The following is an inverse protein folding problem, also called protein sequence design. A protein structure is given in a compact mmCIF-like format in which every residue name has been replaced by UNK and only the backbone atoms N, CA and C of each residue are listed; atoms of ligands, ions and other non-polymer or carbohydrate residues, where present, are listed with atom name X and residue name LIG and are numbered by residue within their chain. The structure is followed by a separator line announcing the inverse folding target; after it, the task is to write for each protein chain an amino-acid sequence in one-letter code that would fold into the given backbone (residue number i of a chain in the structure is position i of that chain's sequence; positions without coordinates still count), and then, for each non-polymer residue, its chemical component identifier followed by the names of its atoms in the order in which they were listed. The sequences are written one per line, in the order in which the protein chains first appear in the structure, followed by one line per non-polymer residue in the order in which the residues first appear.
data_IF_263666788574
#
_entry.id   IF_263666788574
#
_cell.length_a   1.000
_cell.length_b   1.000
_cell.length_c   1.000
_cell.angle_alpha   90.00
_cell.angle_beta   90.00
_cell.angle_gamma   90.00
#
_symmetry.space_group_name_H-M   'P 1'
#
loop_
_entity.id
_entity.type
_entity.pdbx_description
1 polymer ?
#
# COMPACT_ATOMS: atom_id res chain seq x y z
N UNK A 1 7.65 -7.01 -23.25
CA UNK A 1 8.56 -5.76 -22.68
C UNK A 1 9.72 -6.59 -21.51
N UNK A 2 10.80 -6.37 -21.75
CA UNK A 2 11.55 -7.22 -20.53
C UNK A 2 11.01 -6.67 -18.76
N UNK A 3 11.33 -7.24 -18.39
CA UNK A 3 10.95 -6.89 -16.68
C UNK A 3 11.69 -6.15 -16.44
N UNK A 4 11.02 -4.58 -15.75
CA UNK A 4 11.62 -3.79 -15.59
C UNK A 4 12.60 -3.57 -14.10
N UNK A 5 12.81 -4.71 -13.62
CA UNK A 5 13.53 -5.45 -12.39
C UNK A 5 15.26 -5.63 -13.04
N UNK A 6 15.10 -6.11 -14.54
CA UNK A 6 16.77 -6.42 -14.89
C UNK A 6 17.94 -5.07 -14.92
N UNK A 7 17.41 -3.96 -14.85
CA UNK A 7 18.21 -2.87 -15.29
C UNK A 7 18.88 -2.20 -13.63
N UNK A 8 18.01 -2.17 -12.91
CA UNK A 8 18.20 -1.02 -11.74
C UNK A 8 18.59 -2.11 -10.65
N UNK A 9 20.03 -2.26 -10.37
CA UNK A 9 20.59 -2.42 -9.06
C UNK A 9 19.62 -2.51 -7.51
N UNK A 10 18.93 -1.34 -7.21
CA UNK A 10 18.43 -1.09 -6.06
C UNK A 10 17.62 -1.99 -5.63
N UNK A 11 16.78 -2.50 -6.79
CA UNK A 11 15.34 -3.53 -7.46
C UNK A 11 15.73 -4.99 -6.53
N UNK A 12 17.20 -5.23 -6.84
CA UNK A 12 18.02 -6.57 -6.87
C UNK A 12 17.32 -7.13 -5.35
N UNK A 13 16.58 -7.92 -5.07
CA UNK A 13 16.21 -8.95 -4.51
C UNK A 13 15.22 -7.54 -3.44
N UNK A 14 14.43 -6.58 -3.94
CA UNK A 14 13.68 -6.17 -3.46
C UNK A 14 11.90 -6.49 -3.69
N UNK A 15 11.59 -6.63 -2.05
CA UNK A 15 9.69 -6.28 -2.30
C UNK A 15 9.64 -5.17 -1.92
N UNK A 16 8.09 -4.83 -2.10
CA UNK A 16 7.13 -4.03 -1.77
C UNK A 16 6.16 -4.00 -1.02
N UNK A 17 5.19 -3.37 -0.45
CA UNK A 17 4.19 -3.02 0.67
C UNK A 17 3.87 -1.86 0.59
N UNK A 18 2.34 -1.80 0.27
CA UNK A 18 1.61 -0.57 0.29
C UNK A 18 0.80 -0.63 1.45
N UNK A 19 0.62 0.67 2.26
CA UNK A 19 -0.33 0.68 3.59
C UNK A 19 -0.91 2.02 3.05
N UNK A 20 -2.78 1.91 3.07
CA UNK A 20 -3.54 3.15 3.32
C UNK A 20 -4.00 3.39 4.19
N UNK A 21 -3.63 4.78 4.78
CA UNK A 21 -4.27 4.92 6.43
C UNK A 21 -5.23 6.00 5.97
N UNK A 22 -6.98 5.45 6.22
CA UNK A 22 -8.10 6.14 5.85
C UNK A 22 -8.57 6.52 7.23
N UNK A 23 -8.09 8.08 7.14
CA UNK A 23 -8.43 8.82 8.46
C UNK A 23 -9.33 9.26 7.82
N UNK A 24 -10.18 10.41 8.77
CA UNK A 24 -11.24 10.78 9.13
C UNK A 24 -11.10 12.46 8.16
N UNK A 25 -10.62 12.96 7.99
CA UNK A 25 -10.47 13.94 7.23
C UNK A 25 -9.47 13.55 5.48
N UNK A 26 -8.69 12.13 5.70
CA UNK A 26 -8.62 11.80 4.09
C UNK A 26 -8.11 10.74 4.26
N UNK A 27 -7.25 10.36 3.48
CA UNK A 27 -6.28 9.17 3.36
C UNK A 27 -4.96 9.00 2.35
N UNK A 28 -4.20 8.80 3.22
CA UNK A 28 -2.90 8.43 2.67
C UNK A 28 -1.95 7.23 1.83
N UNK A 29 -1.66 7.28 0.86
CA UNK A 29 -0.93 6.01 0.67
C UNK A 29 0.36 6.12 1.10
N UNK A 30 1.22 5.19 1.53
CA UNK A 30 2.77 5.07 1.69
C UNK A 30 3.43 3.70 1.07
N UNK A 31 4.29 4.04 0.57
CA UNK A 31 4.79 2.98 -0.45
C UNK A 31 6.16 2.50 0.61
N UNK A 32 6.22 1.20 1.28
CA UNK A 32 7.44 0.92 2.05
C UNK A 32 8.25 -0.35 1.08
N UNK A 33 9.83 -0.37 1.34
CA UNK A 33 10.30 -1.90 0.77
C UNK A 33 11.40 -2.59 1.57
N UNK A 34 11.82 -3.17 1.06
CA UNK A 34 12.74 -4.27 2.15
C UNK A 34 13.54 -5.39 1.31
N UNK A 35 14.30 -5.52 1.29
CA UNK A 35 15.78 -6.59 0.87
C UNK A 35 14.97 -7.65 1.21
N UNK A 36 14.85 -8.54 0.47
CA UNK A 36 14.53 -10.47 1.24
C UNK A 36 16.16 -10.75 1.78
N UNK A 37 16.31 -10.64 2.88
CA UNK A 37 16.83 -11.16 3.85
C UNK A 37 17.51 -12.36 3.32
N UNK A 38 17.02 -13.44 2.44
CA UNK A 38 17.51 -14.86 2.19
C UNK A 38 18.90 -14.61 0.77
N UNK A 39 18.40 -13.29 0.33
CA UNK A 39 19.01 -13.15 -0.92
C UNK A 39 20.58 -12.55 -0.43
N UNK A 40 20.50 -11.98 1.30
CA UNK A 40 22.10 -12.21 1.78
C UNK A 40 23.38 -13.36 1.79
N UNK A 41 24.23 -13.30 0.85
CA UNK A 41 25.25 -14.25 0.83
C UNK A 41 25.81 -14.44 2.18
N UNK A 42 25.75 -13.41 2.88
CA UNK A 42 26.05 -13.32 4.53
C UNK A 42 24.96 -13.67 5.37
N UNK A 43 24.77 -15.08 5.49
CA UNK A 43 24.35 -15.82 6.55
C UNK A 43 24.67 -15.38 8.13
N UNK A 44 25.68 -15.53 8.11
CA UNK A 44 26.27 -14.98 9.51
C UNK A 44 25.16 -13.76 9.84
N UNK A 45 24.76 -13.01 8.80
CA UNK A 45 24.12 -11.82 9.30
C UNK A 45 22.96 -12.20 9.57
N UNK A 46 22.18 -13.15 8.86
CA UNK A 46 20.58 -13.71 9.15
C UNK A 46 20.60 -14.20 10.18
N UNK A 47 20.38 -13.36 11.47
CA UNK A 47 19.96 -13.92 13.01
C UNK A 47 18.40 -14.12 12.66
N UNK A 48 17.81 -15.34 13.32
CA UNK A 48 16.01 -16.08 13.63
C UNK A 48 16.16 -14.78 14.52
N UNK A 49 16.30 -14.13 14.88
CA UNK A 49 16.10 -12.86 15.91
C UNK A 49 16.06 -11.47 15.43
N UNK A 50 16.67 -11.27 14.09
CA UNK A 50 16.74 -9.79 13.50
C UNK A 50 15.23 -9.76 12.18
N UNK A 51 14.39 -8.81 12.75
CA UNK A 51 13.21 -8.36 11.96
C UNK A 51 13.91 -7.92 10.80
N UNK A 52 13.27 -7.86 8.84
CA UNK A 52 13.69 -7.21 8.24
C UNK A 52 13.86 -5.45 8.51
N UNK A 53 14.93 -5.15 7.59
CA UNK A 53 14.76 -3.38 7.70
C UNK A 53 13.68 -2.95 6.74
N UNK A 54 12.89 -2.36 6.94
CA UNK A 54 11.86 -2.06 6.16
C UNK A 54 11.89 -0.56 6.15
N UNK A 55 11.81 -0.06 4.94
CA UNK A 55 12.45 1.56 4.31
C UNK A 55 11.48 1.94 3.69
N UNK A 56 11.50 3.45 3.24
CA UNK A 56 10.40 3.98 1.92
C UNK A 56 10.32 3.17 0.79
N UNK A 57 9.40 3.17 0.48
CA UNK A 57 9.67 2.77 -1.37
C UNK A 57 10.78 3.22 -2.33
N UNK A 58 11.44 4.39 -1.69
CA UNK A 58 12.05 4.87 -3.03
C UNK A 58 13.95 5.04 -2.48
N UNK A 59 14.88 4.89 -3.46
CA UNK A 59 16.21 5.48 -3.56
C UNK A 59 16.87 6.66 -3.23
N UNK A 60 16.24 7.73 -3.86
CA UNK A 60 16.55 8.95 -4.60
C UNK A 60 16.01 10.16 -3.67
N UNK A 61 15.49 9.78 -2.31
CA UNK A 61 14.69 10.70 -1.47
C UNK A 61 13.34 11.50 -1.97
N UNK A 62 12.44 10.58 -3.14
CA UNK A 62 11.43 10.96 -3.31
C UNK A 62 10.20 10.80 -2.39
N UNK A 63 9.41 11.17 -1.97
CA UNK A 63 8.35 10.77 -1.38
C UNK A 63 7.35 10.27 -2.04
N UNK A 64 7.25 8.17 -2.31
CA UNK A 64 6.31 7.64 -2.78
C UNK A 64 5.04 7.34 -1.71
N UNK A 65 4.45 8.50 -1.75
CA UNK A 65 3.26 8.60 -0.93
C UNK A 65 2.34 9.67 -1.75
N UNK A 66 0.76 9.30 -1.25
CA UNK A 66 -0.18 10.60 -1.70
C UNK A 66 -0.91 10.48 -0.99
N UNK A 67 -1.68 11.29 -1.31
CA UNK A 67 -3.08 11.65 -0.40
C UNK A 67 -4.24 11.89 -1.08
N UNK A 68 -5.43 11.75 -0.05
CA UNK A 68 -6.68 12.48 -0.61
C UNK A 68 -7.52 12.51 -0.05
N UNK A 69 -8.42 14.14 -0.02
CA UNK A 69 -9.81 14.09 0.52
C UNK A 69 -10.85 13.78 0.24
N UNK A 70 -12.09 13.87 0.59
CA UNK A 70 -11.88 13.94 1.56
C UNK A 70 -11.54 12.50 2.66
N UNK A 71 -12.18 11.94 3.96
CA UNK A 71 -11.68 11.10 4.72
C UNK A 71 -13.04 10.02 3.79
N UNK A 72 -12.50 8.55 4.26
CA UNK A 72 -13.30 7.43 3.35
C UNK A 72 -14.52 7.15 3.95
N UNK A 73 -14.87 7.90 5.27
CA UNK A 73 -16.32 7.80 6.07
C UNK A 73 -17.47 8.66 5.50
N UNK A 74 -16.41 9.43 4.63
CA UNK A 74 -17.65 10.23 4.14
C UNK A 74 -18.48 9.87 3.38
N UNK A 75 -18.10 8.74 2.46
CA UNK A 75 -18.95 7.74 1.72
C UNK A 75 -19.45 6.75 2.30
N UNK A 76 -20.27 7.16 3.54
CA UNK A 76 -21.08 5.98 3.74
C UNK A 76 -22.74 6.09 3.36
N UNK A 77 -22.80 7.13 2.82
CA UNK A 77 -24.34 6.81 1.85
C UNK A 77 -23.82 6.78 0.53
N UNK A 78 -22.90 6.39 -0.16
CA UNK A 78 -22.63 6.75 -1.28
C UNK A 78 -21.00 5.61 -1.52
N UNK A 79 -21.46 4.54 -0.72
CA UNK A 79 -20.47 3.24 -0.60
C UNK A 79 -19.43 3.01 -2.19
N UNK A 80 -20.50 3.09 -3.32
CA UNK A 80 -20.16 3.04 -5.02
C UNK A 80 -18.79 3.88 -5.01
N UNK A 81 -19.02 4.98 -4.61
CA UNK A 81 -17.78 6.09 -5.01
C UNK A 81 -16.32 6.12 -4.57
N UNK A 82 -16.32 4.70 -3.33
CA UNK A 82 -14.84 4.43 -3.02
C UNK A 82 -13.97 4.10 -3.60
N UNK A 83 -14.28 3.29 -5.24
CA UNK A 83 -12.92 3.10 -5.79
C UNK A 83 -12.55 4.14 -6.63
N UNK A 84 -13.55 5.45 -6.93
CA UNK A 84 -12.97 6.38 -7.64
C UNK A 84 -12.23 7.31 -6.74
N UNK A 85 -12.34 7.57 -5.53
CA UNK A 85 -11.77 8.02 -4.06
C UNK A 85 -10.28 7.19 -4.56
N UNK A 86 -10.53 5.73 -4.03
CA UNK A 86 -8.75 5.13 -3.73
C UNK A 86 -7.96 4.84 -5.07
N UNK A 87 -8.53 4.95 -6.69
CA UNK A 87 -8.04 4.82 -7.80
C UNK A 87 -6.83 6.14 -7.61
N UNK A 88 -7.08 7.55 -7.67
CA UNK A 88 -5.65 7.84 -7.54
C UNK A 88 -4.13 7.38 -6.41
N UNK A 89 -4.79 7.21 -5.78
CA UNK A 89 -3.84 6.56 -5.11
C UNK A 89 -2.76 5.36 -5.15
N UNK A 90 -4.20 4.33 -6.02
CA UNK A 90 -4.10 2.95 -6.50
C UNK A 90 -2.81 3.31 -7.62
N UNK A 91 -3.39 4.36 -7.90
CA UNK A 91 -2.62 4.44 -9.68
C UNK A 91 -1.00 5.22 -9.03
N UNK A 92 -0.51 5.78 -7.94
CA UNK A 92 0.69 5.91 -7.75
C UNK A 92 1.45 4.62 -7.71
N UNK A 93 1.03 3.63 -6.85
CA UNK A 93 1.22 3.00 -6.64
C UNK A 93 1.97 1.48 -7.78
N UNK A 94 0.77 1.57 -8.90
CA UNK A 94 0.88 1.29 -10.47
C UNK A 94 1.90 1.43 -10.96
N UNK A 95 2.26 3.11 -11.21
CA UNK A 95 3.36 3.82 -11.74
C UNK A 95 4.71 3.33 -10.93
N UNK A 96 4.80 3.41 -9.51
CA UNK A 96 5.97 3.37 -8.73
C UNK A 96 6.51 2.06 -8.57
N UNK A 97 5.75 1.05 -8.73
CA UNK A 97 6.20 -0.01 -8.23
C UNK A 97 6.56 -1.22 -9.48
N UNK A 98 7.12 -1.91 -9.85
CA UNK A 98 7.48 -2.77 -11.35
C UNK A 98 6.17 -3.35 -11.45
N UNK A 99 6.06 -3.70 -12.82
CA UNK A 99 4.42 -4.59 -12.79
C UNK A 99 5.17 -6.14 -12.55
N UNK A 100 6.12 -6.73 -12.41
CA UNK A 100 6.75 -7.94 -12.46
C UNK A 100 6.29 -8.24 -10.59
N UNK A 101 6.52 -7.25 -10.03
CA UNK A 101 6.23 -7.34 -8.38
C UNK A 101 5.11 -6.91 -8.37
N UNK A 102 3.93 -6.58 -8.97
CA UNK A 102 2.47 -6.19 -8.36
C UNK A 102 1.88 -7.15 -7.61
N UNK A 103 2.27 -8.33 -8.42
CA UNK A 103 1.29 -9.82 -7.48
C UNK A 103 1.73 -10.06 -6.29
N UNK A 104 3.16 -10.11 -5.84
CA UNK A 104 3.92 -9.97 -4.72
C UNK A 104 3.47 -9.10 -3.72
N UNK A 105 3.10 -7.76 -3.86
CA UNK A 105 3.24 -6.35 -3.29
C UNK A 105 1.92 -6.29 -2.80
N UNK A 106 1.73 -6.82 -1.39
CA UNK A 106 0.56 -6.97 -0.44
C UNK A 106 0.44 -4.93 0.03
N UNK A 107 -0.86 -5.51 -0.13
CA UNK A 107 -1.46 -3.70 0.06
C UNK A 107 -2.78 -4.30 1.10
N UNK A 108 -1.90 -3.16 2.00
CA UNK A 108 -2.93 -3.10 3.43
C UNK A 108 -3.67 -1.74 3.51
N UNK A 109 -4.86 -1.68 3.44
CA UNK A 109 -5.99 -0.31 4.17
C UNK A 109 -6.36 -0.47 5.52
N UNK A 110 -5.82 0.57 6.26
CA UNK A 110 -6.12 0.77 7.62
C UNK A 110 -7.06 1.16 8.04
N UNK A 111 -8.08 1.63 8.44
CA UNK A 111 -9.46 2.29 8.85
C UNK A 111 -8.76 3.04 10.19
N UNK A 112 -9.16 4.29 10.71
CA UNK A 112 -9.11 4.79 12.24
C UNK A 112 -10.04 4.96 12.46
N UNK A 113 -10.08 6.67 13.04
CA UNK A 113 -11.74 6.78 13.59
C UNK A 113 -12.47 6.89 13.09
N UNK A 114 -12.82 7.42 11.90
CA UNK A 114 -13.92 7.66 10.97
C UNK A 114 -15.00 6.77 10.83
N UNK A 115 -14.89 5.77 10.74
CA UNK A 115 -15.81 4.70 10.58
C UNK A 115 -16.60 4.53 12.19
N UNK A 116 -15.62 4.41 12.88
CA UNK A 116 -16.07 3.85 14.46
C UNK A 116 -16.94 4.82 14.87
N UNK A 117 -17.19 5.83 14.10
CA UNK A 117 -18.30 7.00 14.38
C UNK A 117 -19.56 6.67 13.51
N UNK A 118 -19.70 6.02 12.06
CA UNK A 118 -20.54 5.50 11.86
C UNK A 118 -22.02 5.03 12.63
N UNK A 119 -23.64 4.70 11.85
CA UNK A 119 -24.01 3.92 12.60
C UNK A 119 -23.46 2.28 12.21
N UNK A 120 -24.02 1.57 13.27
CA UNK A 120 -23.41 0.43 13.18
C UNK A 120 -23.56 -0.45 11.72
N UNK A 121 -24.65 -0.38 10.80
CA UNK A 121 -24.87 -0.89 9.66
C UNK A 121 -23.88 -0.34 8.42
N UNK A 122 -23.64 1.07 8.40
CA UNK A 122 -22.93 1.60 7.42
C UNK A 122 -20.95 1.76 8.03
N UNK A 123 -21.08 1.05 9.45
CA UNK A 123 -19.66 0.89 9.99
C UNK A 123 -18.78 -1.05 8.87
N UNK A 124 -19.96 -1.49 8.76
CA UNK A 124 -19.67 -2.75 7.52
C UNK A 124 -19.90 -3.01 6.26
N UNK A 125 -20.27 -1.69 5.75
CA UNK A 125 -20.66 -1.79 4.31
C UNK A 125 -19.39 -0.59 3.69
N UNK A 126 -18.69 0.11 4.45
CA UNK A 126 -17.43 0.63 4.04
C UNK A 126 -16.59 -0.13 3.91
N UNK A 127 -16.05 -1.19 4.44
CA UNK A 127 -14.84 -2.66 4.09
C UNK A 127 -15.13 -3.26 3.29
N UNK A 128 -16.69 -3.75 3.37
CA UNK A 128 -17.07 -4.36 2.14
C UNK A 128 -16.72 -3.86 0.90
N UNK A 129 -17.48 -2.71 0.38
CA UNK A 129 -16.92 -1.95 -0.79
C UNK A 129 -15.94 -1.95 -1.35
N UNK A 130 -14.92 -1.50 -0.31
CA UNK A 130 -13.32 -1.48 -0.03
C UNK A 130 -12.73 -2.55 -1.11
N UNK A 131 -13.47 -3.50 -0.41
CA UNK A 131 -12.70 -5.01 -0.08
C UNK A 131 -13.18 -5.66 -1.68
N UNK A 132 -14.09 -4.97 -2.24
CA UNK A 132 -15.24 -5.80 -3.59
C UNK A 132 -14.25 -4.74 -4.34
N UNK A 133 -13.83 -3.76 -4.26
CA UNK A 133 -13.15 -2.80 -5.19
C UNK A 133 -11.59 -3.55 -5.29
N UNK A 134 -11.13 -3.69 -4.23
CA UNK A 134 -10.03 -3.84 -4.42
C UNK A 134 -9.66 -5.25 -5.04
N UNK A 135 -10.30 -6.31 -4.82
CA UNK A 135 -10.29 -7.73 -5.58
C UNK A 135 -10.90 -7.53 -7.00
N UNK A 136 -11.46 -6.97 -7.65
CA UNK A 136 -11.81 -6.87 -8.80
C UNK A 136 -10.76 -6.75 -9.69
#
# INVERSE_FOLDING_TARGET
MPAPIANDPWLAGRHFGIVVDAGSSGSRLQIYSWKDPTISNDWSKVSSHTLPKVEKGTSNGEDWSSKVGPGISTFAENPEEIGGYLAPLLTLARDKIPPSLHKDTPLFLLETAGIRLLPLDKQAEIPKETCSFLIS
#
